data_IF_846162169130
#
_entry.id   IF_846162169130
#
_cell.length_a   1.000
_cell.length_b   1.000
_cell.length_c   1.000
_cell.angle_alpha   90.00
_cell.angle_beta   90.00
_cell.angle_gamma   90.00
#
_symmetry.space_group_name_H-M   'P 1'
#
loop_
_entity.id
_entity.type
_entity.pdbx_description
1 polymer ?
#
# COMPACT_ATOMS: atom_id res chain seq x y z
N UNK A 1 1.31 -4.71 14.97
CA UNK A 1 1.29 -4.57 13.55
C UNK A 1 1.93 -3.44 13.08
N UNK A 2 2.85 -2.90 11.92
CA UNK A 2 3.24 -1.81 11.50
C UNK A 2 2.23 -1.22 10.63
N UNK A 3 1.91 -0.04 10.92
CA UNK A 3 0.99 0.42 10.09
C UNK A 3 1.44 1.79 8.77
N UNK A 4 2.26 1.06 8.63
CA UNK A 4 3.47 1.89 7.79
C UNK A 4 3.41 1.07 6.16
N UNK A 5 3.19 1.64 5.48
CA UNK A 5 2.99 1.13 3.61
C UNK A 5 4.65 0.82 3.31
N UNK A 6 4.36 -0.64 2.50
CA UNK A 6 5.56 -0.95 2.03
C UNK A 6 6.82 -0.38 1.27
N UNK A 7 6.21 0.68 0.22
CA UNK A 7 6.78 1.83 0.24
C UNK A 7 6.16 3.28 0.14
N UNK A 8 6.99 4.26 0.59
CA UNK A 8 6.49 5.73 0.68
C UNK A 8 6.97 6.35 0.02
N UNK A 9 6.47 7.43 -0.99
CA UNK A 9 6.80 8.60 -2.01
C UNK A 9 6.11 9.76 -1.63
N UNK A 10 7.18 10.78 -1.50
CA UNK A 10 6.73 12.12 -1.23
C UNK A 10 7.30 12.77 -2.68
N UNK A 11 6.00 13.54 -3.27
CA UNK A 11 5.99 14.21 -4.05
C UNK A 11 4.85 15.50 -4.31
N UNK A 12 5.58 16.54 -4.62
CA UNK A 12 4.75 17.53 -4.78
C UNK A 12 4.14 18.02 -3.02
N UNK A 13 4.62 17.80 -2.14
CA UNK A 13 3.74 17.59 -1.29
C UNK A 13 3.07 16.60 -0.43
N UNK A 14 2.77 15.95 -0.97
CA UNK A 14 1.76 14.55 -1.36
C UNK A 14 2.42 13.27 -0.79
N UNK A 15 1.81 12.16 0.24
CA UNK A 15 2.91 11.21 0.07
C UNK A 15 1.73 9.91 -1.03
N UNK A 16 2.53 9.37 -1.58
CA UNK A 16 1.67 7.78 -2.34
C UNK A 16 2.47 6.78 -1.67
N UNK A 17 1.53 5.72 -1.59
CA UNK A 17 1.90 5.08 -0.96
C UNK A 17 1.85 3.53 -1.64
N UNK A 18 2.22 2.51 -1.82
CA UNK A 18 2.37 1.13 -2.61
C UNK A 18 2.40 0.31 -1.83
N UNK A 19 1.64 -0.54 -1.58
CA UNK A 19 1.40 -2.03 -1.11
C UNK A 19 1.06 -2.62 -1.79
N UNK A 20 2.25 -4.21 -1.15
CA UNK A 20 2.48 -4.66 -2.25
C UNK A 20 1.79 -6.42 -1.31
N UNK A 21 1.50 -7.18 -2.03
CA UNK A 21 0.98 -8.58 -1.72
C UNK A 21 0.91 -9.94 -2.48
N UNK A 22 0.30 -11.14 -1.95
CA UNK A 22 0.04 -11.85 -3.06
C UNK A 22 -1.54 -12.21 -3.05
N UNK A 23 -1.89 -12.94 -4.21
CA UNK A 23 -2.82 -13.01 -4.61
C UNK A 23 -4.04 -13.81 -3.43
N UNK A 24 -3.16 -14.58 -3.06
CA UNK A 24 -3.71 -15.69 -1.61
C UNK A 24 -4.00 -15.10 -0.11
N UNK A 25 -3.33 -13.82 -0.28
CA UNK A 25 -3.12 -13.09 1.46
C UNK A 25 -3.96 -11.88 1.82
N UNK A 26 -4.53 -11.15 0.60
CA UNK A 26 -5.55 -10.18 0.84
C UNK A 26 -5.57 -9.41 1.95
N UNK A 27 -4.32 -9.19 2.59
CA UNK A 27 -3.89 -8.19 3.80
C UNK A 27 -3.76 -6.44 3.42
N UNK A 28 -3.85 -6.56 2.23
CA UNK A 28 -3.28 -5.46 1.64
C UNK A 28 -4.42 -4.19 1.60
N UNK A 29 -5.63 -4.61 1.39
CA UNK A 29 -7.43 -3.81 1.56
C UNK A 29 -7.27 -3.53 2.87
N UNK A 30 -7.68 -4.04 3.73
CA UNK A 30 -7.31 -3.56 5.31
C UNK A 30 -6.35 -2.69 5.56
N UNK A 31 -5.33 -2.95 4.87
CA UNK A 31 -3.67 -1.96 5.52
C UNK A 31 -3.81 -0.45 4.71
N UNK A 32 -4.30 -0.49 3.10
CA UNK A 32 -5.00 0.51 2.82
C UNK A 32 -5.80 1.35 3.62
N UNK A 33 -6.63 0.50 4.08
CA UNK A 33 -7.69 1.27 4.63
C UNK A 33 -7.53 1.98 5.79
N UNK A 34 -6.19 1.25 6.71
CA UNK A 34 -5.61 2.18 7.85
C UNK A 34 -4.96 3.50 7.14
N UNK A 35 -3.97 2.99 6.09
CA UNK A 35 -3.11 4.23 5.62
C UNK A 35 -4.20 5.45 5.19
N UNK A 36 -4.84 5.06 4.46
CA UNK A 36 -6.18 6.63 3.88
C UNK A 36 -6.50 6.86 5.17
N UNK A 37 -7.12 6.39 6.53
CA UNK A 37 -7.41 6.91 7.63
C UNK A 37 -6.49 7.53 8.32
N UNK A 38 -5.11 7.31 8.23
CA UNK A 38 -3.86 7.74 8.85
C UNK A 38 -3.44 9.17 8.05
N UNK A 39 -3.14 9.03 6.84
CA UNK A 39 -3.01 10.27 5.79
C UNK A 39 -4.00 10.66 4.85
N UNK A 40 -5.43 11.63 5.34
CA UNK A 40 -6.75 11.50 4.77
C UNK A 40 -6.15 12.61 3.53
N UNK A 41 -4.86 13.32 3.54
CA UNK A 41 -4.66 14.39 2.23
C UNK A 41 -3.89 13.55 1.07
N UNK A 42 -3.54 12.23 1.29
CA UNK A 42 -2.74 11.29 0.29
C UNK A 42 -3.05 11.56 -1.08
N UNK A 43 -1.37 11.20 -1.57
CA UNK A 43 -1.52 11.53 -2.95
C UNK A 43 -2.29 9.96 -3.90
N UNK A 44 -2.08 8.99 -3.26
CA UNK A 44 -2.77 8.23 -3.82
C UNK A 44 -2.13 6.63 -2.90
N UNK A 45 -3.02 5.71 -3.34
CA UNK A 45 -2.68 4.34 -2.35
C UNK A 45 -2.30 3.19 -3.80
N UNK A 46 -1.55 2.86 -4.25
CA UNK A 46 -1.40 2.04 -5.04
C UNK A 46 -1.55 0.33 -4.70
N UNK A 47 -1.97 -0.51 -4.91
CA UNK A 47 -1.87 -2.11 -4.45
C UNK A 47 -1.69 -2.98 -5.90
N UNK A 48 -0.49 -3.64 -5.08
CA UNK A 48 0.30 -4.35 -6.82
C UNK A 48 0.35 -5.70 -5.98
N UNK A 49 -0.86 -6.72 -6.74
CA UNK A 49 -0.73 -8.06 -6.37
C UNK A 49 0.71 -8.43 -7.15
N UNK A 50 1.59 -9.51 -6.29
CA UNK A 50 2.96 -9.86 -6.98
C UNK A 50 2.67 -11.05 -6.41
N UNK A 51 2.56 -12.40 -7.17
CA UNK A 51 2.57 -13.39 -6.99
C UNK A 51 4.00 -14.36 -7.70
N UNK A 52 4.65 -14.92 -7.22
CA UNK A 52 5.66 -15.70 -7.02
C UNK A 52 5.90 -16.09 -8.72
N UNK A 53 6.98 -15.58 -9.57
CA UNK A 53 7.26 -16.60 -10.83
C UNK A 53 7.20 -18.23 -10.62
N UNK A 54 6.11 -18.59 -11.31
CA UNK A 54 6.51 -20.05 -11.52
C UNK A 54 6.91 -20.36 -12.89
N UNK A 55 8.44 -20.56 -12.50
CA UNK A 55 9.18 -21.52 -13.78
C UNK A 55 8.45 -22.82 -14.53
#
# INVERSE_FOLDING_TARGET
>A
MTNRADLQITKDGKRYYVEWDRTTSGREIEHAERIAANDPNHGGIELRIVDPYKK
#
